data_IF_170182072502
#
_entry.id   IF_170182072502
#
_cell.length_a   1.000
_cell.length_b   1.000
_cell.length_c   1.000
_cell.angle_alpha   90.00
_cell.angle_beta   90.00
_cell.angle_gamma   90.00
#
_symmetry.space_group_name_H-M   'P 1'
#
loop_
_entity.id
_entity.type
_entity.pdbx_description
1 polymer ?
#
# COMPACT_ATOMS: atom_id res chain seq x y z
N UNK A 1 -9.91 16.43 -3.66
CA UNK A 1 -9.14 15.83 -3.03
C UNK A 1 -7.94 15.85 -2.94
N UNK A 2 -6.99 16.39 -2.46
CA UNK A 2 -5.39 16.45 -2.02
C UNK A 2 -4.63 14.99 -2.59
N UNK A 3 -3.84 14.96 -2.84
CA UNK A 3 -2.94 13.65 -3.54
C UNK A 3 -2.21 13.62 -2.19
N UNK A 4 -2.56 14.47 -1.41
CA UNK A 4 -1.43 14.22 -0.47
C UNK A 4 -2.08 12.99 0.60
N UNK A 5 -3.10 13.53 0.69
CA UNK A 5 -4.02 12.73 2.13
C UNK A 5 -3.97 11.00 1.75
N UNK A 6 -3.69 11.11 0.34
CA UNK A 6 -3.58 9.38 -0.18
C UNK A 6 -1.43 8.57 -0.30
N UNK A 7 -1.22 9.67 0.28
CA UNK A 7 0.64 9.36 -0.04
C UNK A 7 0.92 8.18 1.23
N UNK A 8 1.97 7.43 0.69
CA UNK A 8 2.55 6.68 1.76
C UNK A 8 2.45 6.65 3.58
N UNK A 9 3.07 8.28 3.14
CA UNK A 9 3.73 9.26 4.30
C UNK A 9 2.49 9.65 5.22
N UNK A 10 1.69 10.22 4.33
CA UNK A 10 0.74 10.37 5.60
C UNK A 10 -0.19 9.46 5.56
N UNK A 11 -0.66 8.57 5.20
CA UNK A 11 -0.96 7.03 6.23
C UNK A 11 -0.19 6.06 6.86
N UNK A 12 1.33 6.31 6.98
CA UNK A 12 1.83 5.83 7.71
C UNK A 12 1.82 6.71 9.13
N UNK A 13 1.72 8.56 9.00
CA UNK A 13 1.23 9.19 9.89
C UNK A 13 0.02 8.93 10.61
N UNK A 14 -0.86 8.75 9.82
CA UNK A 14 -2.57 8.86 10.17
C UNK A 14 -2.22 7.25 11.10
N UNK A 15 -1.84 6.22 11.07
CA UNK A 15 -1.96 4.87 12.06
C UNK A 15 -0.86 4.48 12.62
N UNK A 16 0.02 5.47 12.87
CA UNK A 16 1.33 5.18 13.52
C UNK A 16 1.22 6.46 14.41
N UNK A 17 0.49 7.50 14.17
CA UNK A 17 0.36 8.70 15.22
C UNK A 17 1.91 9.03 15.35
N UNK A 18 2.09 9.18 16.85
CA UNK A 18 3.21 9.78 17.61
C UNK A 18 4.57 8.52 17.16
N UNK A 19 3.92 7.66 16.93
CA UNK A 19 4.99 6.48 16.95
C UNK A 19 5.93 6.54 15.13
N UNK A 20 5.17 7.64 14.41
CA UNK A 20 5.62 7.89 13.42
C UNK A 20 6.81 8.88 13.29
N UNK A 21 7.11 9.38 14.40
CA UNK A 21 8.28 10.26 15.03
C UNK A 21 9.63 9.42 15.41
N UNK A 22 9.44 8.42 15.53
CA UNK A 22 10.63 7.33 15.62
C UNK A 22 11.19 6.98 14.41
N UNK A 23 12.14 6.31 14.19
CA UNK A 23 12.80 5.68 13.34
C UNK A 23 11.91 4.75 12.93
N UNK A 24 11.41 4.45 11.67
CA UNK A 24 10.73 3.46 10.49
C UNK A 24 11.76 2.62 10.00
N UNK A 25 11.62 1.31 10.14
CA UNK A 25 12.49 0.44 9.64
C UNK A 25 11.38 -0.19 8.13
N UNK A 26 11.97 -0.15 6.92
CA UNK A 26 11.38 -0.91 5.97
C UNK A 26 11.91 -2.36 5.84
N UNK A 27 10.88 -2.79 5.93
CA UNK A 27 10.93 -4.25 6.49
C UNK A 27 11.28 -5.00 4.86
N UNK A 28 10.38 -4.67 3.76
CA UNK A 28 10.19 -4.71 2.60
C UNK A 28 9.54 -4.42 1.45
N UNK A 29 9.61 -3.86 0.31
CA UNK A 29 9.30 -3.03 -0.73
C UNK A 29 9.36 -4.56 -2.01
N UNK A 30 8.19 -4.97 -2.86
CA UNK A 30 7.47 -5.27 -3.51
C UNK A 30 7.13 -3.93 -4.88
N UNK A 31 7.66 -4.83 -5.83
CA UNK A 31 7.25 -3.75 -7.20
C UNK A 31 6.52 -4.59 -8.22
N UNK A 32 5.77 -4.26 -8.72
CA UNK A 32 4.94 -4.81 -9.69
C UNK A 32 5.80 -5.04 -11.60
N UNK A 33 4.77 -5.56 -12.25
CA UNK A 33 5.81 -6.09 -13.78
C UNK A 33 6.21 -4.77 -13.92
N UNK A 34 5.01 -3.77 -13.88
CA UNK A 34 5.89 -2.43 -14.50
C UNK A 34 6.99 -1.97 -13.03
N UNK A 35 7.69 -1.82 -12.82
CA UNK A 35 8.76 -1.69 -12.04
C UNK A 35 8.13 -0.84 -10.93
N UNK A 36 6.84 -0.52 -10.98
CA UNK A 36 6.30 0.37 -9.56
C UNK A 36 6.46 -0.17 -8.49
N UNK A 37 6.70 -0.03 -7.42
CA UNK A 37 6.68 -0.36 -6.02
C UNK A 37 4.91 0.00 -5.60
N UNK A 38 4.75 -1.25 -5.38
CA UNK A 38 3.05 -2.16 -5.07
C UNK A 38 2.73 -2.41 -3.70
N UNK A 39 3.28 -2.84 -3.24
CA UNK A 39 3.67 -3.13 -1.37
C UNK A 39 4.95 -2.73 -0.58
N UNK A 40 4.91 -2.13 0.32
CA UNK A 40 5.69 -1.76 1.46
C UNK A 40 5.25 -2.04 2.85
N UNK A 41 6.04 -2.90 3.49
CA UNK A 41 6.12 -2.94 4.73
C UNK A 41 6.74 -2.46 5.36
N UNK A 42 6.59 -2.04 7.03
CA UNK A 42 6.99 -1.42 7.69
C UNK A 42 7.28 -1.66 9.06
N UNK A 43 7.97 -1.65 9.86
CA UNK A 43 7.96 -1.51 11.41
C UNK A 43 8.14 -0.42 11.85
N UNK A 44 7.20 -0.15 12.79
CA UNK A 44 8.07 0.85 13.74
C UNK A 44 7.57 0.55 15.11
N UNK A 45 8.59 0.86 16.04
CA UNK A 45 8.35 0.90 17.52
C UNK A 45 7.70 1.49 17.94
N UNK A 46 6.69 0.97 18.68
CA UNK A 46 5.69 1.90 19.96
C UNK A 46 6.07 1.05 21.26
N UNK A 47 5.44 2.26 22.05
CA UNK A 47 5.53 2.14 23.51
C UNK A 47 5.26 0.83 24.07
N UNK A 48 4.06 -0.11 23.21
CA UNK A 48 3.57 -0.57 23.71
C UNK A 48 4.15 -2.15 22.75
N UNK A 49 5.33 -1.84 22.43
CA UNK A 49 5.92 -3.26 21.66
C UNK A 49 5.90 -2.73 20.08
N UNK A 50 7.02 -3.83 19.03
CA UNK A 50 6.88 -3.18 17.81
C UNK A 50 5.56 -3.32 16.91
N UNK A 51 5.04 -2.90 15.84
CA UNK A 51 4.29 -2.97 15.08
C UNK A 51 4.70 -2.62 13.71
N UNK A 52 3.84 -3.89 12.69
CA UNK A 52 4.14 -3.85 11.53
C UNK A 52 3.12 -3.91 10.93
N UNK A 53 3.38 -2.78 9.56
CA UNK A 53 2.04 -2.40 8.74
C UNK A 53 2.31 -2.52 7.25
N UNK A 54 1.29 -3.25 6.66
CA UNK A 54 1.49 -3.57 4.71
C UNK A 54 0.48 -1.70 4.79
N UNK A 55 1.09 -1.66 3.88
CA UNK A 55 0.60 -0.09 2.67
C UNK A 55 0.66 -1.12 1.39
N UNK A 56 -0.09 -1.08 0.23
CA UNK A 56 -0.76 -1.25 -1.12
C UNK A 56 -0.73 -0.30 -1.95
N UNK A 57 -0.44 -0.09 -2.80
CA UNK A 57 -0.73 0.62 -3.97
C UNK A 57 -1.63 0.56 -4.76
N UNK A 58 -2.62 1.21 -5.21
CA UNK A 58 -3.74 0.75 -5.48
C UNK A 58 -3.55 1.27 -7.44
N UNK A 59 -4.26 1.43 -7.88
CA UNK A 59 -4.25 1.58 -10.06
C UNK A 59 -4.14 2.97 -9.96
N UNK A 60 -4.98 3.67 -9.23
CA UNK A 60 -5.36 5.09 -9.09
C UNK A 60 -3.93 5.34 -8.69
N UNK A 61 -3.04 4.69 -8.00
CA UNK A 61 -1.53 5.47 -7.54
C UNK A 61 -1.38 6.14 -5.94
N UNK A 62 -2.74 5.80 -5.40
CA UNK A 62 -3.07 6.13 -3.86
C UNK A 62 -2.20 4.84 -3.04
N UNK A 63 -2.24 4.69 -1.88
CA UNK A 63 -2.25 3.74 -1.00
C UNK A 63 -3.02 3.60 -0.37
N UNK A 64 -2.78 2.02 0.50
CA UNK A 64 -4.20 1.90 1.72
C UNK A 64 -3.08 0.86 2.47
N UNK A 65 -3.95 0.45 3.10
CA UNK A 65 -3.26 -0.74 4.22
C UNK A 65 -4.41 -1.69 3.95
N UNK A 66 -4.84 -2.08 2.89
CA UNK A 66 -5.92 -3.07 2.47
C UNK A 66 -5.20 -3.45 1.07
N UNK A 67 -4.84 -4.90 0.42
CA UNK A 67 -5.09 -5.03 -0.48
C UNK A 67 -6.17 -4.54 -2.05
N UNK A 68 -5.19 -4.00 -2.87
CA UNK A 68 -5.86 -4.00 -4.39
C UNK A 68 -6.96 -5.07 -4.43
N UNK A 69 -8.34 -4.60 -5.01
CA UNK A 69 -9.00 -5.69 -5.13
C UNK A 69 -8.68 -6.25 -6.59
N UNK A 70 -8.52 -8.21 -6.39
CA UNK A 70 -7.86 -8.77 -6.65
C UNK A 70 -8.24 -8.43 -8.19
N UNK A 71 -7.99 -8.25 -9.71
CA UNK A 71 -8.52 -8.43 -10.79
C UNK A 71 -9.38 -9.45 -11.32
N UNK A 72 -10.49 -9.92 -10.49
CA UNK A 72 -11.03 -11.16 -10.27
C UNK A 72 -11.56 -11.62 -11.72
N UNK A 73 -11.60 -13.07 -11.83
CA UNK A 73 -11.87 -13.25 -13.44
C UNK A 73 -13.26 -13.26 -14.09
N UNK A 74 -13.26 -11.92 -14.78
CA UNK A 74 -14.14 -11.28 -15.28
C UNK A 74 -14.33 -12.20 -16.25
N UNK A 75 -15.77 -12.84 -16.85
CA UNK A 75 -16.46 -13.64 -18.05
C UNK A 75 -16.25 -12.14 -19.31
N UNK A 76 -15.22 -12.48 -20.28
CA UNK A 76 -14.99 -11.92 -21.07
C UNK A 76 -16.22 -12.12 -22.01
N UNK A 77 -16.55 -11.25 -22.79
CA UNK A 77 -17.44 -11.69 -23.77
C UNK A 77 -16.30 -11.42 -25.13
N UNK A 78 -15.65 -12.88 -25.35
CA UNK A 78 -14.82 -12.89 -26.45
C UNK A 78 -15.73 -13.34 -27.43
N UNK A 79 -15.57 -11.95 -28.69
CA UNK A 79 -16.03 -12.37 -30.03
C UNK A 79 -15.55 -13.12 -30.63
N UNK A 80 -15.95 -14.20 -30.70
CA UNK A 80 -15.34 -15.39 -31.86
C UNK A 80 -15.57 -14.70 -33.07
N UNK A 81 -14.53 -14.46 -33.94
CA UNK A 81 -14.81 -14.15 -35.17
C UNK A 81 -15.18 -15.26 -36.17
N UNK A 82 -16.06 -15.01 -36.57
CA UNK A 82 -16.51 -16.08 -38.22
C UNK A 82 -15.85 -16.36 -38.64
#
# INVERSE_FOLDING_TARGET
MSTAERSLRFLVEKWLGAASAQPLRVLMTQRSQSGRICRVCIEANCPSGPVTLFFFRHDDGSWHVFPPANRQPAMSVGRLAA
#
